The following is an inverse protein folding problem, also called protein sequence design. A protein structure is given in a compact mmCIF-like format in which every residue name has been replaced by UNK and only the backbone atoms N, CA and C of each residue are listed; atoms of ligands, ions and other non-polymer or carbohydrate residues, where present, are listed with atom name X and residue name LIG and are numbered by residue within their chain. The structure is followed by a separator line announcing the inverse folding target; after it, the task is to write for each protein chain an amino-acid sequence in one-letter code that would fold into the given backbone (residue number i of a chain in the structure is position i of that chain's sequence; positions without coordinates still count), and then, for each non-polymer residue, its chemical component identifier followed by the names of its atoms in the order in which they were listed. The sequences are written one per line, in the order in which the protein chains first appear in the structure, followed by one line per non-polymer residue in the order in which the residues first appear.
data_IF_308640624755
#
_entry.id   IF_308640624755
#
_cell.length_a   1.000
_cell.length_b   1.000
_cell.length_c   1.000
_cell.angle_alpha   90.00
_cell.angle_beta   90.00
_cell.angle_gamma   90.00
#
_symmetry.space_group_name_H-M   'P 1'
#
loop_
_entity.id
_entity.type
_entity.pdbx_description
1 polymer ?
#
# COMPACT_ATOMS: atom_id res chain seq x y z
N UNK A 1 5.18 18.67 -13.00
CA UNK A 1 3.49 19.43 -13.34
C UNK A 1 2.48 18.28 -13.90
N UNK A 2 1.96 18.15 -13.33
CA UNK A 2 1.03 16.49 -13.62
C UNK A 2 0.51 16.65 -15.12
N UNK A 3 0.26 15.88 -15.86
CA UNK A 3 -0.75 15.99 -16.90
C UNK A 3 -2.11 15.99 -17.16
N UNK A 4 -2.73 16.38 -16.41
CA UNK A 4 -3.63 16.42 -16.54
C UNK A 4 -4.46 17.75 -16.27
N UNK A 5 -3.22 18.70 -15.88
CA UNK A 5 -3.59 20.15 -15.70
C UNK A 5 -4.77 20.98 -16.67
N UNK A 6 -5.35 20.24 -17.76
CA UNK A 6 -6.38 21.07 -18.92
C UNK A 6 -7.47 20.08 -19.31
N UNK A 7 -7.52 18.97 -19.16
CA UNK A 7 -8.45 18.30 -20.02
C UNK A 7 -9.05 17.47 -18.63
N UNK A 8 -10.15 17.55 -18.16
CA UNK A 8 -11.47 16.85 -17.31
C UNK A 8 -11.66 15.51 -18.17
N UNK A 9 -12.04 15.75 -19.00
CA UNK A 9 -13.06 14.11 -20.14
C UNK A 9 -11.63 13.01 -20.08
N UNK A 10 -10.51 13.66 -20.62
CA UNK A 10 -9.63 12.84 -20.56
C UNK A 10 -9.01 12.38 -18.78
N UNK A 11 -9.38 13.10 -17.66
CA UNK A 11 -9.09 12.73 -15.92
C UNK A 11 -10.43 11.31 -16.24
N UNK A 12 -11.30 11.28 -16.76
CA UNK A 12 -12.20 10.51 -16.60
C UNK A 12 -12.35 9.31 -17.16
N UNK A 13 -11.73 9.36 -18.06
CA UNK A 13 -11.61 8.37 -19.12
C UNK A 13 -10.22 7.51 -18.15
N UNK A 14 -9.70 7.93 -17.90
CA UNK A 14 -8.14 7.62 -16.96
C UNK A 14 -9.22 6.55 -15.86
N UNK A 15 -9.79 7.82 -15.13
CA UNK A 15 -10.05 7.16 -13.62
C UNK A 15 -10.82 5.42 -13.89
N UNK A 16 -11.76 5.49 -15.23
CA UNK A 16 -12.70 4.75 -15.65
C UNK A 16 -11.73 3.49 -16.02
N UNK A 17 -10.74 3.52 -16.92
CA UNK A 17 -9.49 2.83 -17.59
C UNK A 17 -8.48 1.96 -16.38
N UNK A 18 -8.19 3.24 -15.05
CA UNK A 18 -7.48 2.54 -14.10
C UNK A 18 -8.31 1.96 -13.36
N UNK A 19 -9.87 1.94 -12.96
CA UNK A 19 -10.56 0.95 -12.73
C UNK A 19 -10.95 -0.14 -13.09
N UNK A 20 -11.11 -0.29 -14.38
CA UNK A 20 -11.49 -1.57 -15.08
C UNK A 20 -10.25 -2.26 -14.84
N UNK A 21 -8.84 -1.92 -15.40
CA UNK A 21 -7.97 -1.89 -14.79
C UNK A 21 -7.74 -3.04 -13.80
N UNK A 22 -8.02 -2.15 -12.15
CA UNK A 22 -7.83 -2.08 -11.08
C UNK A 22 -9.04 -3.98 -10.60
N UNK A 23 -9.83 -3.87 -11.40
CA UNK A 23 -11.02 -4.79 -10.88
C UNK A 23 -10.28 -6.14 -11.66
N UNK A 24 -9.94 -6.56 -12.57
CA UNK A 24 -9.61 -7.44 -13.40
C UNK A 24 -7.73 -7.55 -12.41
N UNK A 25 -7.12 -6.98 -11.98
CA UNK A 25 -5.80 -7.36 -11.66
C UNK A 25 -6.16 -7.97 -10.03
N UNK A 26 -7.36 -7.25 -9.52
CA UNK A 26 -7.57 -7.54 -7.82
C UNK A 26 -7.87 -9.22 -8.27
N UNK A 27 -9.01 -9.49 -8.77
CA UNK A 27 -9.15 -11.20 -8.72
C UNK A 27 -8.31 -11.83 -9.28
N UNK A 28 -7.41 -11.74 -10.18
CA UNK A 28 -5.96 -12.29 -10.31
C UNK A 28 -4.97 -12.51 -9.44
N UNK A 29 -4.78 -11.09 -8.69
CA UNK A 29 -4.08 -11.20 -7.50
C UNK A 29 -4.58 -11.56 -6.44
N UNK A 30 -5.98 -12.01 -6.16
CA UNK A 30 -6.34 -12.76 -4.98
C UNK A 30 -6.31 -14.23 -5.13
N UNK A 31 -6.09 -14.28 -6.44
CA UNK A 31 -5.67 -15.86 -6.16
C UNK A 31 -4.20 -16.62 -6.43
N UNK A 32 -3.62 -15.60 -7.04
CA UNK A 32 -1.96 -15.80 -6.58
C UNK A 32 -1.40 -15.62 -5.00
N UNK A 33 -2.06 -14.63 -4.81
CA UNK A 33 -1.64 -14.42 -2.64
C UNK A 33 -2.48 -15.35 -2.35
N UNK A 34 -3.91 -16.20 -2.46
CA UNK A 34 -4.24 -17.39 -1.71
C UNK A 34 -3.67 -18.59 -2.07
N UNK A 35 -2.88 -18.70 -3.64
CA UNK A 35 -1.94 -19.58 -4.05
C UNK A 35 -0.43 -19.84 -2.55
N UNK A 36 0.00 -18.08 -2.90
CA UNK A 36 1.26 -18.24 -2.37
C UNK A 36 1.22 -18.54 -0.17
N UNK A 37 0.02 -17.78 -0.16
CA UNK A 37 -0.23 -17.65 1.37
C UNK A 37 -0.65 -19.33 2.05
N UNK A 38 -1.28 -20.07 1.36
CA UNK A 38 -2.06 -21.29 1.32
C UNK A 38 -3.43 -20.92 1.91
N UNK A 39 -4.05 -19.52 1.71
CA UNK A 39 -5.18 -19.43 1.91
C UNK A 39 -6.45 -19.80 0.89
N UNK A 40 -7.91 -19.60 1.83
CA UNK A 40 -8.77 -19.30 0.51
C UNK A 40 -9.72 -18.41 0.82
N UNK A 41 -9.56 -17.07 0.56
CA UNK A 41 -9.94 -16.03 0.81
C UNK A 41 -10.43 -15.18 -0.04
N UNK A 42 -12.02 -14.56 -0.16
CA UNK A 42 -12.80 -14.09 -0.94
C UNK A 42 -12.03 -13.25 -1.75
N UNK A 43 -11.96 -12.26 -2.87
CA UNK A 43 -11.82 -11.47 -3.75
C UNK A 43 -12.24 -10.17 -2.97
N UNK A 44 -13.50 -9.84 -2.21
CA UNK A 44 -14.11 -8.96 -1.15
C UNK A 44 -12.82 -8.90 -0.58
N UNK A 45 -12.56 -9.86 0.07
CA UNK A 45 -11.11 -10.19 1.84
C UNK A 45 -10.02 -8.99 1.13
N UNK A 46 -9.32 -9.57 -0.21
CA UNK A 46 -8.30 -8.72 -0.50
C UNK A 46 -8.81 -7.70 -1.05
N UNK A 47 -9.73 -7.20 -1.52
CA UNK A 47 -10.33 -5.96 -2.03
C UNK A 47 -9.83 -4.76 -0.29
N UNK A 48 -10.31 -5.57 0.64
CA UNK A 48 -10.41 -4.27 1.64
C UNK A 48 -8.94 -4.77 2.05
N UNK A 49 -7.47 -5.35 2.01
CA UNK A 49 -6.73 -5.47 2.42
C UNK A 49 -5.69 -5.13 1.42
N UNK A 50 -5.67 -5.26 0.29
CA UNK A 50 -4.58 -4.97 -0.86
C UNK A 50 -5.67 -3.59 -1.90
N UNK A 51 -6.51 -3.96 -2.11
CA UNK A 51 -7.06 -2.72 -2.29
C UNK A 51 -7.22 -1.27 -3.05
N UNK A 52 -6.64 -0.40 -1.47
CA UNK A 52 -6.35 0.91 -1.44
C UNK A 52 -5.49 1.08 -2.57
N UNK A 53 -4.18 0.14 -2.00
CA UNK A 53 -2.78 0.26 -2.40
C UNK A 53 -2.87 -0.18 -4.02
N UNK A 54 -3.59 -0.88 -4.16
CA UNK A 54 -3.69 -1.64 -5.95
C UNK A 54 -4.03 -0.40 -6.83
N UNK A 55 -5.70 0.20 -5.70
CA UNK A 55 -6.09 0.93 -7.42
C UNK A 55 -4.92 2.38 -7.34
N UNK A 56 -4.25 2.82 -6.11
CA UNK A 56 -3.57 4.32 -6.05
C UNK A 56 -2.53 3.92 -6.93
N UNK A 57 -1.62 2.90 -6.71
CA UNK A 57 -0.56 2.39 -7.52
C UNK A 57 -0.83 2.81 -9.03
N UNK A 58 -2.13 2.07 -9.62
CA UNK A 58 -2.75 1.83 -10.70
C UNK A 58 -2.47 3.27 -11.74
N UNK A 59 -3.37 3.89 -10.57
CA UNK A 59 -3.61 5.52 -11.02
C UNK A 59 -2.05 6.81 -11.67
N UNK A 60 -1.28 6.30 -9.87
CA UNK A 60 -0.03 6.61 -10.18
C UNK A 60 0.41 6.61 -11.15
N UNK A 61 1.15 5.41 -11.32
CA UNK A 61 1.56 4.16 -12.76
C UNK A 61 1.07 4.62 -14.03
N UNK A 62 -0.17 4.82 -14.35
CA UNK A 62 -0.90 5.28 -15.26
C UNK A 62 -0.55 6.69 -16.10
N UNK A 63 -0.61 7.64 -14.88
CA UNK A 63 -0.17 9.14 -14.62
C UNK A 63 1.26 9.62 -15.33
N UNK A 64 1.91 8.31 -14.67
CA UNK A 64 3.54 8.55 -15.26
C UNK A 64 3.81 8.19 -16.12
N UNK A 65 3.22 6.97 -16.84
CA UNK A 65 3.30 6.54 -18.13
C UNK A 65 2.53 7.33 -19.34
N UNK A 66 1.69 7.59 -19.16
CA UNK A 66 0.98 8.75 -19.74
C UNK A 66 1.89 10.10 -19.68
N UNK A 67 2.60 10.24 -18.77
CA UNK A 67 3.54 11.82 -19.01
C UNK A 67 5.03 11.16 -19.79
N UNK A 68 5.03 9.41 -19.71
CA UNK A 68 6.29 9.59 -20.76
C UNK A 68 5.88 9.54 -22.39
N UNK A 69 4.70 8.70 -22.26
CA UNK A 69 4.02 8.93 -24.38
C UNK A 69 4.28 10.49 -24.39
N UNK A 70 3.58 11.12 -23.73
CA UNK A 70 3.40 12.47 -24.18
C UNK A 70 4.53 13.75 -24.31
N UNK A 71 5.75 13.14 -23.28
CA UNK A 71 6.93 13.31 -23.33
C UNK A 71 7.95 13.27 -24.71
N UNK A 72 7.42 11.62 -24.97
CA UNK A 72 8.05 11.26 -26.09
C UNK A 72 7.44 11.60 -27.59
N UNK A 73 5.92 11.60 -28.01
CA UNK A 73 5.49 11.84 -28.79
C UNK A 73 5.43 13.88 -28.77
N UNK A 74 6.12 14.86 -28.02
CA UNK A 74 6.40 15.95 -28.51
C UNK A 74 7.63 16.49 -29.09
N UNK A 75 8.51 15.56 -29.30
CA UNK A 75 9.27 15.81 -29.73
C UNK A 75 10.74 16.83 -29.60
N UNK A 76 10.32 16.98 -28.37
CA UNK A 76 11.16 17.91 -26.95
C UNK A 76 11.94 17.29 -26.54
N UNK A 77 12.21 16.37 -25.96
CA UNK A 77 12.92 15.39 -25.22
C UNK A 77 13.88 14.46 -26.72
N UNK A 78 15.21 14.75 -26.29
CA UNK A 78 16.16 14.62 -27.47
C UNK A 78 16.64 13.48 -26.43
N UNK A 79 16.95 13.16 -24.95
CA UNK A 79 17.58 12.22 -24.10
C UNK A 79 17.26 12.44 -22.53
N UNK A 80 17.54 11.25 -21.72
CA UNK A 80 17.16 11.18 -20.44
C UNK A 80 18.26 10.69 -19.80
N UNK A 81 18.21 10.44 -18.85
CA UNK A 81 19.24 9.25 -17.78
C UNK A 81 18.38 8.49 -16.67
N UNK A 82 18.86 7.04 -16.57
CA UNK A 82 17.65 6.61 -15.80
C UNK A 82 18.60 5.89 -14.61
N UNK A 83 18.04 5.43 -14.04
CA UNK A 83 19.08 4.24 -13.52
C UNK A 83 18.27 2.59 -12.51
N UNK A 84 18.67 2.10 -13.14
CA UNK A 84 18.72 0.73 -12.52
C UNK A 84 19.29 0.22 -11.25
N UNK A 85 19.96 -0.01 -10.62
CA UNK A 85 20.38 -0.18 -9.60
C UNK A 85 19.52 -0.27 -8.41
N UNK A 86 18.37 -0.22 -8.15
CA UNK A 86 17.12 -0.27 -7.12
C UNK A 86 16.15 -1.04 -6.83
N UNK A 87 15.94 -2.16 -7.52
CA UNK A 87 14.79 -2.95 -7.98
C UNK A 87 14.08 -3.27 -6.00
N UNK A 88 15.58 -3.73 -5.05
CA UNK A 88 15.06 -4.28 -3.77
C UNK A 88 14.60 -2.74 -2.88
N UNK A 89 15.21 -1.82 -3.44
CA UNK A 89 15.33 -0.56 -2.18
C UNK A 89 13.97 0.10 -2.38
N UNK A 90 13.47 -0.05 -3.82
CA UNK A 90 11.89 1.36 -3.46
C UNK A 90 10.67 -0.11 -3.71
N UNK A 91 10.96 -0.62 -2.62
CA UNK A 91 9.91 -1.57 -2.54
C UNK A 91 9.03 -1.00 -0.94
N UNK A 92 7.71 -0.75 -0.76
CA UNK A 92 6.91 0.03 0.52
C UNK A 92 7.06 -0.88 1.71
N UNK A 93 7.48 -1.26 2.93
CA UNK A 93 7.21 -1.76 3.77
C UNK A 93 5.25 -2.13 4.30
N UNK A 94 5.02 -1.04 3.75
CA UNK A 94 3.50 -0.78 4.31
C UNK A 94 2.48 0.33 3.60
N UNK A 95 1.66 0.31 3.18
CA UNK A 95 0.40 1.46 2.65
C UNK A 95 0.77 2.79 3.33
N UNK A 96 0.79 2.90 4.23
CA UNK A 96 1.67 4.42 4.83
C UNK A 96 2.87 5.21 4.66
N UNK A 97 3.60 4.10 4.58
CA UNK A 97 5.27 4.35 3.57
C UNK A 97 5.42 4.53 2.00
N UNK A 98 4.11 3.70 1.56
CA UNK A 98 4.11 4.05 0.16
C UNK A 98 3.15 5.13 0.08
N UNK A 99 2.73 6.17 0.51
CA UNK A 99 1.42 7.18 0.80
C UNK A 99 2.69 8.58 0.97
N UNK A 100 3.88 7.94 1.67
CA UNK A 100 4.61 8.85 1.56
C UNK A 100 5.56 8.85 0.54
N UNK A 101 6.02 7.99 0.24
CA UNK A 101 6.82 7.70 -1.50
C UNK A 101 6.40 8.27 -2.33
N UNK A 102 4.82 8.35 -2.60
CA UNK A 102 4.40 8.81 -3.87
C UNK A 102 4.39 10.23 -4.44
N UNK A 103 5.38 11.07 -3.20
CA UNK A 103 5.71 11.91 -3.91
C UNK A 103 7.13 12.46 -3.67
N UNK A 104 7.52 11.43 -3.46
CA UNK A 104 8.94 11.76 -3.40
C UNK A 104 9.95 11.53 -4.78
N UNK A 105 10.56 12.78 -5.29
CA UNK A 105 11.80 12.51 -6.50
C UNK A 105 12.40 11.39 -6.72
N UNK A 106 12.96 10.66 -5.59
CA UNK A 106 13.28 9.24 -6.11
C UNK A 106 12.59 8.31 -6.36
N UNK A 107 11.65 8.20 -5.99
CA UNK A 107 10.76 6.78 -5.88
C UNK A 107 9.51 7.22 -7.17
N UNK A 108 9.28 8.50 -7.50
CA UNK A 108 9.09 8.83 -8.74
C UNK A 108 10.12 8.68 -10.03
N UNK A 109 11.15 9.07 -10.29
CA UNK A 109 12.69 8.18 -10.94
C UNK A 109 12.32 7.21 -11.30
N UNK A 110 12.69 6.67 -10.30
CA UNK A 110 12.45 4.99 -10.09
C UNK A 110 11.59 4.26 -10.94
N UNK A 111 10.33 4.83 -10.43
CA UNK A 111 9.01 4.24 -11.50
C UNK A 111 9.06 5.11 -13.11
N UNK A 112 9.71 6.13 -13.35
CA UNK A 112 9.68 6.49 -14.51
C UNK A 112 10.92 5.79 -15.39
N UNK A 113 12.15 5.51 -14.96
CA UNK A 113 13.22 4.78 -14.73
C UNK A 113 12.45 3.68 -15.77
N UNK A 114 11.75 2.81 -14.93
CA UNK A 114 11.06 1.50 -15.02
C UNK A 114 10.09 1.99 -16.79
N UNK A 115 9.64 2.70 -16.68
CA UNK A 115 8.58 3.19 -17.76
C UNK A 115 9.20 3.17 -18.71
N UNK A 116 10.67 4.47 -18.98
CA UNK A 116 11.51 5.12 -20.17
C UNK A 116 12.09 3.82 -20.26
N UNK A 117 12.33 2.60 -19.70
CA UNK A 117 13.51 1.34 -20.22
C UNK A 117 12.20 0.45 -21.29
N UNK A 118 10.75 0.48 -20.88
CA UNK A 118 10.05 -0.88 -21.04
C UNK A 118 9.31 0.03 -22.56
N UNK A 119 9.23 1.66 -22.51
CA UNK A 119 8.44 1.89 -23.60
C UNK A 119 9.40 2.00 -25.03
N UNK A 120 10.68 2.64 -24.18
CA UNK A 120 11.62 2.38 -25.72
C UNK A 120 11.33 3.63 -26.72
N UNK A 121 11.19 4.89 -26.24
CA UNK A 121 10.52 5.67 -26.82
C UNK A 121 11.37 6.94 -27.47
N UNK A 122 12.26 7.36 -26.06
CA UNK A 122 13.08 8.07 -25.29
C UNK A 122 14.54 7.48 -25.49
N UNK A 123 15.61 8.15 -26.10
CA UNK A 123 17.05 7.67 -26.01
C UNK A 123 17.38 7.53 -24.76
N UNK A 124 17.90 7.40 -23.74
CA UNK A 124 18.53 6.85 -22.26
C UNK A 124 19.80 6.69 -21.86
N UNK A 125 20.38 6.92 -21.28
CA UNK A 125 21.72 6.56 -20.98
C UNK A 125 21.50 6.19 -19.36
N UNK A 126 22.52 5.17 -18.73
CA UNK A 126 22.44 4.85 -17.17
C UNK A 126 23.19 5.08 -16.57
N UNK A 127 23.03 6.00 -15.20
CA UNK A 127 23.93 7.13 -14.25
C UNK A 127 23.68 5.77 -13.26
N UNK A 128 25.26 5.37 -12.79
CA UNK A 128 25.08 4.19 -11.81
C UNK A 128 25.01 5.11 -10.39
N UNK A 129 25.97 6.10 -10.50
CA UNK A 129 26.65 7.12 -9.18
C UNK A 129 26.06 8.25 -8.57
N UNK A 130 24.48 7.92 -8.40
CA UNK A 130 23.74 8.41 -7.48
C UNK A 130 23.37 8.46 -6.14
N UNK A 131 23.83 9.26 -5.02
CA UNK A 131 23.50 8.57 -3.61
C UNK A 131 22.08 8.93 -3.44
N UNK A 132 21.24 7.58 -3.11
CA UNK A 132 20.12 8.17 -2.23
C UNK A 132 19.89 7.80 -0.99
N UNK A 133 20.59 7.62 -0.03
CA UNK A 133 20.81 7.12 0.61
C UNK A 133 20.09 8.35 2.30
N UNK A 134 19.85 9.49 1.57
CA UNK A 134 18.99 10.02 1.76
C UNK A 134 16.83 9.44 2.45
N UNK A 135 16.71 8.54 1.70
CA UNK A 135 15.53 8.05 1.57
C UNK A 135 15.51 6.95 2.69
N UNK A 136 16.28 6.34 3.80
CA UNK A 136 16.67 6.30 4.70
C UNK A 136 15.82 7.19 6.06
N UNK A 137 14.57 7.46 5.87
CA UNK A 137 13.54 8.59 7.03
C UNK A 137 13.60 7.65 8.10
N UNK A 138 14.60 8.72 8.74
CA UNK A 138 14.46 8.07 10.13
C UNK A 138 13.44 8.03 11.07
N UNK A 139 13.60 6.98 11.82
CA UNK A 139 12.58 6.44 12.64
C UNK A 139 12.24 7.62 13.25
N UNK A 140 10.64 7.65 13.74
CA UNK A 140 9.99 8.91 14.54
C UNK A 140 10.77 9.08 15.90
N UNK A 141 12.07 9.90 16.25
CA UNK A 141 12.26 9.90 17.49
C UNK A 141 11.46 10.69 18.18
N UNK A 142 10.80 9.61 18.90
CA UNK A 142 9.64 10.17 19.71
C UNK A 142 10.06 9.88 21.07
N UNK A 143 10.49 11.35 21.94
CA UNK A 143 11.08 11.74 22.96
C UNK A 143 10.38 11.00 23.89
N UNK A 144 11.64 11.13 25.14
CA UNK A 144 11.79 10.77 26.22
C UNK A 144 10.27 11.02 27.57
N UNK A 145 9.24 11.70 27.31
CA UNK A 145 7.97 12.04 27.68
C UNK A 145 7.10 10.75 28.25
N UNK A 146 7.63 9.82 27.41
CA UNK A 146 6.81 8.50 27.15
C UNK A 146 6.66 7.15 28.45
N UNK A 147 7.96 7.29 29.52
CA UNK A 147 7.66 6.55 30.26
C UNK A 147 6.87 6.37 31.81
N UNK A 148 6.12 7.26 32.08
CA UNK A 148 4.86 7.16 32.95
C UNK A 148 3.33 6.71 32.58
N UNK A 149 3.25 7.75 31.06
CA UNK A 149 2.21 7.16 30.03
C UNK A 149 2.21 5.94 29.56
N UNK A 150 3.36 5.35 29.25
CA UNK A 150 3.45 3.62 29.06
C UNK A 150 2.92 2.82 29.73
N UNK A 151 2.90 2.83 31.29
CA UNK A 151 2.49 2.02 31.66
C UNK A 151 1.19 2.07 32.12
N UNK A 152 0.09 3.28 31.89
CA UNK A 152 -1.29 3.11 31.86
C UNK A 152 -1.33 2.54 30.22
N UNK A 153 -0.80 3.22 29.39
CA UNK A 153 -1.33 2.79 28.20
C UNK A 153 -1.14 1.41 28.11
N UNK A 154 0.49 0.79 28.63
CA UNK A 154 -0.02 -0.86 28.27
C UNK A 154 -1.22 -1.49 28.91
N UNK A 155 -1.71 -0.93 30.42
CA UNK A 155 -2.46 -1.27 30.94
C UNK A 155 -4.02 -1.04 29.49
N UNK A 156 -4.33 -0.23 29.50
CA UNK A 156 -5.41 0.34 28.42
C UNK A 156 -5.09 -0.48 27.29
N UNK A 157 -4.23 -1.16 26.47
CA UNK A 157 -3.70 -1.42 25.50
C UNK A 157 -3.86 -3.51 25.59
N UNK A 158 -3.62 -3.71 26.95
CA UNK A 158 -4.16 -4.91 27.56
C UNK A 158 -5.50 -5.49 27.89
N UNK A 159 -6.06 -4.28 28.23
CA UNK A 159 -7.96 -4.25 28.62
C UNK A 159 -8.78 -5.18 27.30
N UNK A 160 -8.21 -4.75 26.11
CA UNK A 160 -9.09 -5.54 24.95
C UNK A 160 -9.24 -6.81 24.59
N UNK A 161 -8.06 -7.55 25.32
CA UNK A 161 -7.47 -8.77 25.04
C UNK A 161 -8.18 -9.66 26.43
N UNK A 162 -8.56 -9.18 27.39
CA UNK A 162 -9.21 -9.40 28.72
C UNK A 162 -10.88 -9.46 28.57
N UNK A 163 -11.07 -8.40 27.45
CA UNK A 163 -12.78 -8.76 27.22
C UNK A 163 -13.41 -9.43 26.59
N UNK A 164 -14.09 -10.45 26.74
CA UNK A 164 -14.63 -11.39 26.29
C UNK A 164 -15.37 -11.43 24.80
N UNK A 165 -15.14 -11.82 23.90
CA UNK A 165 -15.40 -11.75 21.87
C UNK A 165 -16.71 -11.40 22.48
N UNK A 166 -17.50 -12.16 23.34
CA UNK A 166 -19.52 -11.85 23.29
C UNK A 166 -19.59 -10.49 23.73
N UNK A 167 -18.81 -9.48 24.46
CA UNK A 167 -18.88 -7.92 24.41
C UNK A 167 -18.33 -7.57 23.49
N UNK A 168 -17.58 -7.57 22.21
CA UNK A 168 -17.21 -7.27 21.74
C UNK A 168 -17.88 -7.14 20.07
N UNK A 169 -19.55 -7.12 20.02
CA UNK A 169 -20.14 -6.87 18.95
C UNK A 169 -19.90 -6.34 17.58
N UNK A 170 -19.25 -4.55 18.11
CA UNK A 170 -18.70 -3.76 17.52
C UNK A 170 -17.42 -3.48 17.50
N UNK A 171 -16.76 -3.82 16.40
CA UNK A 171 -15.04 -2.82 16.46
C UNK A 171 -15.03 -1.50 16.48
N UNK A 172 -14.65 -0.51 17.21
CA UNK A 172 -14.26 0.74 16.43
C UNK A 172 -12.72 1.33 16.29
N UNK A 173 -12.54 1.80 15.07
CA UNK A 173 -11.36 1.73 14.07
C UNK A 173 -11.66 3.33 13.69
N UNK A 174 -10.68 3.91 14.47
CA UNK A 174 -10.31 5.50 13.62
C UNK A 174 -11.71 6.02 13.55
N UNK A 175 -12.66 5.86 14.49
CA UNK A 175 -13.95 6.05 14.48
C UNK A 175 -13.98 7.62 14.50
N UNK A 176 -13.21 8.50 14.66
CA UNK A 176 -12.98 10.29 14.91
C UNK A 176 -13.71 10.55 16.06
N UNK A 177 -14.16 9.99 17.06
CA UNK A 177 -15.36 10.10 18.42
C UNK A 177 -14.51 10.75 19.05
N UNK A 178 -14.51 11.76 20.17
CA UNK A 178 -13.81 11.80 21.76
C UNK A 178 -13.99 10.82 22.09
N UNK A 179 -12.70 10.38 23.26
CA UNK A 179 -12.83 9.34 23.71
C UNK A 179 -14.21 8.81 24.93
N UNK A 180 -14.79 10.41 25.63
CA UNK A 180 -16.07 10.24 26.18
C UNK A 180 -17.00 9.98 25.44
N UNK A 181 -17.23 10.10 24.68
CA UNK A 181 -18.75 9.92 23.54
C UNK A 181 -18.57 8.76 22.68
N UNK A 182 -17.16 8.08 22.52
CA UNK A 182 -17.19 6.59 22.38
C UNK A 182 -17.15 5.98 23.42
N UNK A 183 -17.02 5.85 24.58
CA UNK A 183 -17.18 5.35 26.30
C UNK A 183 -19.09 5.40 26.42
N UNK A 184 -19.24 6.50 25.94
CA UNK A 184 -21.09 6.92 26.29
C UNK A 184 -21.50 5.66 25.31
N UNK A 185 -21.19 5.84 24.17
CA UNK A 185 -21.54 5.39 22.87
C UNK A 185 -21.28 3.48 23.52
N UNK A 186 -19.89 3.25 23.46
CA UNK A 186 -19.79 1.96 23.66
C UNK A 186 -20.90 1.10 25.14
N UNK A 187 -20.85 2.05 26.24
CA UNK A 187 -21.73 1.67 27.17
C UNK A 187 -23.31 1.65 26.43
N UNK A 188 -23.89 2.63 26.06
CA UNK A 188 -25.08 2.39 25.52
C UNK A 188 -25.70 1.34 25.11
N UNK A 189 -24.78 0.89 23.84
CA UNK A 189 -24.95 -0.18 23.53
C UNK A 189 -24.39 -1.67 23.98
N UNK A 190 -24.36 -1.42 25.06
CA UNK A 190 -24.12 -2.14 26.39
C UNK A 190 -22.46 -3.70 26.19
N UNK A 191 -21.87 -3.08 25.22
CA UNK A 191 -20.34 -2.95 25.35
C UNK A 191 -19.32 -2.74 26.46
N UNK A 192 -18.57 -3.72 26.73
CA UNK A 192 -17.43 -2.96 27.33
C UNK A 192 -16.22 -2.27 26.65
N UNK A 193 -15.86 -0.74 27.14
CA UNK A 193 -15.98 0.38 26.78
C UNK A 193 -14.47 -0.03 25.88
N UNK A 194 -13.93 -0.21 25.23
CA UNK A 194 -12.99 -0.38 24.91
C UNK A 194 -11.95 1.00 23.86
N UNK A 195 -11.74 1.67 24.06
CA UNK A 195 -11.25 3.09 24.28
C UNK A 195 -9.99 3.58 23.31
N UNK A 196 -8.91 2.59 23.40
CA UNK A 196 -7.98 2.42 22.31
C UNK A 196 -7.32 0.86 21.82
N UNK A 197 -7.31 1.01 21.20
CA UNK A 197 -6.72 -0.45 20.70
C UNK A 197 -5.21 -0.15 20.33
N UNK A 198 -4.45 -0.71 20.89
CA UNK A 198 -2.92 -0.35 20.30
C UNK A 198 -2.61 -1.12 18.84
N UNK A 199 -2.03 0.39 18.35
CA UNK A 199 -1.23 0.11 16.96
C UNK A 199 -0.27 -0.71 17.19
N UNK A 200 -0.20 -2.13 16.63
CA UNK A 200 1.08 -2.66 16.26
C UNK A 200 1.92 -2.00 15.28
N UNK A 201 2.99 -1.95 15.60
CA UNK A 201 4.39 -1.41 14.39
C UNK A 201 4.40 -2.56 14.13
N UNK A 202 4.32 -2.22 12.57
CA UNK A 202 5.16 -3.15 11.52
C UNK A 202 6.62 -3.17 11.39
N UNK A 203 7.01 -4.43 11.55
CA UNK A 203 8.56 -4.81 11.74
C UNK A 203 9.04 -4.68 10.18
N UNK A 204 9.90 -4.20 10.36
CA UNK A 204 10.91 -3.90 8.80
C UNK A 204 11.15 -5.37 8.40
N UNK A 205 10.62 -5.56 7.38
CA UNK A 205 10.53 -6.67 6.30
C UNK A 205 11.69 -6.86 5.01
N UNK A 206 12.33 -7.96 5.09
CA UNK A 206 12.94 -7.80 4.14
C UNK A 206 12.06 -8.47 2.98
N UNK A 207 12.77 -8.03 1.91
CA UNK A 207 11.77 -8.24 0.44
C UNK A 207 12.06 -10.28 0.02
N UNK A 208 11.46 -10.49 -0.51
CA UNK A 208 11.41 -11.25 -0.63
C UNK A 208 11.64 -12.09 -2.66
N UNK A 209 12.88 -12.09 -3.28
CA UNK A 209 12.92 -11.81 -4.76
C UNK A 209 12.14 -13.20 -5.07
N UNK A 210 12.20 -14.54 -4.36
CA UNK A 210 11.45 -15.75 -5.22
C UNK A 210 10.02 -15.60 -4.74
N UNK A 211 9.43 -15.23 -3.81
CA UNK A 211 8.19 -14.85 -4.05
C UNK A 211 6.90 -13.87 -4.72
N UNK A 212 8.46 -13.24 -4.96
CA UNK A 212 7.55 -11.63 -6.02
C UNK A 212 7.97 -12.35 -7.08
N UNK A 213 8.82 -13.33 -8.09
CA UNK A 213 9.16 -13.84 -8.86
C UNK A 213 7.62 -15.01 -9.36
N UNK A 214 7.22 -15.23 -8.54
CA UNK A 214 5.87 -16.39 -8.53
C UNK A 214 4.54 -15.51 -8.96
N UNK A 215 4.35 -14.07 -8.79
CA UNK A 215 3.32 -13.43 -9.41
C UNK A 215 3.52 -13.32 -10.78
N UNK A 216 3.37 -13.80 -11.72
CA UNK A 216 2.81 -13.91 -13.30
C UNK A 216 1.31 -13.42 -13.57
N UNK A 217 1.31 -12.10 -13.61
CA UNK A 217 -0.35 -11.66 -14.11
C UNK A 217 -0.55 -11.83 -15.18
N UNK A 218 0.79 -12.81 -16.65
CA UNK A 218 0.08 -13.23 -18.01
C UNK A 218 0.53 -11.92 -18.75
N UNK A 219 0.44 -12.44 -19.77
CA UNK A 219 0.50 -11.09 -21.41
C UNK A 219 -0.60 -10.49 -21.45
N UNK A 220 -0.24 -8.89 -22.02
CA UNK A 220 -1.44 -8.26 -21.79
C UNK A 220 -1.26 -7.55 -23.30
N UNK A 221 -2.51 -7.17 -23.97
CA UNK A 221 -2.95 -6.61 -25.13
C UNK A 221 -1.95 -5.10 -24.81
N UNK A 222 -2.51 -4.51 -24.23
CA UNK A 222 -2.29 -3.08 -23.95
C UNK A 222 -0.45 -2.93 -23.50
N UNK A 223 0.39 -2.18 -24.34
CA UNK A 223 1.37 -1.64 -23.82
C UNK A 223 1.63 -1.32 -21.68
N UNK A 224 0.61 -0.33 -21.65
CA UNK A 224 0.87 -0.19 -20.50
C UNK A 224 0.78 -1.27 -19.22
N UNK A 225 -0.38 -2.11 -19.82
CA UNK A 225 -0.87 -3.08 -18.69
C UNK A 225 0.12 -4.15 -18.65
N UNK A 226 0.71 -4.30 -20.10
CA UNK A 226 1.88 -5.10 -19.78
C UNK A 226 3.13 -4.64 -19.01
N UNK A 227 3.64 -3.80 -19.00
CA UNK A 227 4.45 -3.12 -17.90
C UNK A 227 3.97 -3.05 -16.71
N UNK A 228 2.75 -2.50 -16.68
CA UNK A 228 2.39 -2.80 -15.12
C UNK A 228 2.37 -3.95 -14.62
N UNK A 229 2.24 -5.03 -15.62
CA UNK A 229 2.20 -6.64 -15.19
C UNK A 229 3.97 -6.81 -14.39
N UNK A 230 4.73 -6.05 -15.06
CA UNK A 230 5.69 -6.93 -14.93
C UNK A 230 6.12 -5.93 -14.10
N UNK A 231 5.74 -4.53 -13.18
CA UNK A 231 6.30 -3.89 -12.46
C UNK A 231 5.84 -3.78 -11.19
N UNK A 232 4.30 -4.45 -11.24
CA UNK A 232 3.48 -4.54 -9.92
C UNK A 232 3.96 -5.35 -8.91
N UNK A 233 4.58 -6.87 -9.34
CA UNK A 233 4.93 -7.91 -8.64
C UNK A 233 6.41 -7.58 -7.36
N UNK A 234 6.94 -6.69 -8.03
CA UNK A 234 7.88 -5.66 -7.51
C UNK A 234 7.83 -4.15 -6.35
N UNK A 235 6.30 -3.82 -6.80
CA UNK A 235 5.70 -2.40 -6.01
C UNK A 235 5.03 -3.42 -4.91
N UNK A 236 4.86 -4.14 -5.03
CA UNK A 236 3.54 -4.86 -3.76
C UNK A 236 4.21 -4.31 -2.13
N UNK A 237 3.40 -3.82 -1.49
CA UNK A 237 4.07 -3.71 -0.06
C UNK A 237 4.18 -5.12 0.42
N UNK A 238 5.50 -5.11 1.18
CA UNK A 238 6.13 -6.05 2.05
C UNK A 238 5.30 -6.57 3.11
N UNK A 239 4.60 -5.58 3.79
CA UNK A 239 3.34 -6.58 4.94
C UNK A 239 2.42 -7.05 3.64
N UNK A 240 1.79 -7.21 2.70
CA UNK A 240 1.54 -7.99 2.01
C UNK A 240 1.69 -9.39 1.54
N UNK A 241 2.63 -9.17 1.52
CA UNK A 241 3.43 -10.51 0.51
C UNK A 241 4.28 -11.18 1.84
N UNK A 242 5.31 -10.94 1.81
CA UNK A 242 6.15 -11.66 2.81
C UNK A 242 5.61 -11.50 4.38
N UNK A 243 4.88 -10.28 4.44
CA UNK A 243 4.84 -9.93 6.20
C UNK A 243 3.22 -10.61 6.25
N UNK A 244 2.38 -11.10 5.76
CA UNK A 244 1.32 -11.61 5.32
C UNK A 244 0.73 -12.43 6.41
N UNK A 245 0.98 -13.58 7.03
CA UNK A 245 1.39 -14.37 7.50
C UNK A 245 1.35 -13.99 9.41
N UNK A 246 2.27 -13.08 9.48
CA UNK A 246 2.68 -12.58 10.72
C UNK A 246 1.46 -11.65 11.15
N UNK A 247 1.20 -10.49 10.14
CA UNK A 247 0.19 -9.56 10.17
C UNK A 247 -1.39 -10.30 10.36
N UNK A 248 -1.67 -10.77 9.70
CA UNK A 248 -2.42 -12.17 9.98
C UNK A 248 -3.08 -12.25 11.50
N UNK A 249 -1.69 -13.23 11.98
CA UNK A 249 -2.33 -13.70 13.21
C UNK A 249 -1.94 -12.81 14.25
N UNK A 250 -1.46 -11.56 13.90
CA UNK A 250 -1.14 -10.42 14.79
C UNK A 250 -2.52 -9.74 15.02
N UNK A 251 -2.86 -9.86 13.68
CA UNK A 251 -4.58 -9.01 13.52
C UNK A 251 -5.28 -9.89 14.53
N UNK A 252 -5.65 -11.70 14.29
CA UNK A 252 -6.54 -12.50 14.90
C UNK A 252 -6.25 -12.27 16.16
N UNK A 253 -5.52 -12.22 17.00
CA UNK A 253 -4.69 -11.06 18.68
C UNK A 253 -5.51 -10.06 18.97
N UNK A 254 -5.82 -9.30 18.18
CA UNK A 254 -5.85 -7.87 18.34
C UNK A 254 -7.40 -7.28 18.09
N UNK A 255 -7.73 -7.92 17.54
CA UNK A 255 -9.49 -7.43 17.03
C UNK A 255 -9.89 -9.11 17.05
N UNK A 256 -11.50 -8.83 17.43
CA UNK A 256 -12.60 -10.12 18.09
C UNK A 256 -12.69 -10.54 16.57
N UNK A 257 -13.02 -12.03 17.18
CA UNK A 257 -12.55 -12.99 15.87
C UNK A 257 -13.87 -12.90 14.62
N UNK A 258 -15.33 -12.50 15.55
CA UNK A 258 -16.65 -12.38 14.66
C UNK A 258 -17.52 -10.60 14.98
N UNK A 259 -17.21 -9.67 14.62
CA UNK A 259 -17.44 -8.46 15.12
C UNK A 259 -18.74 -8.58 13.86
N UNK A 260 -19.94 -8.03 14.71
CA UNK A 260 -21.00 -8.11 14.10
C UNK A 260 -21.23 -6.62 13.24
N UNK A 261 -20.58 -5.88 13.38
CA UNK A 261 -20.58 -4.22 12.86
C UNK A 261 -18.66 -3.77 13.31
N UNK A 262 -18.53 -3.33 12.10
CA UNK A 262 -17.08 -2.90 12.30
C UNK A 262 -17.42 -0.88 11.72
N UNK A 263 -17.01 -0.26 12.74
CA UNK A 263 -17.26 1.39 12.10
C UNK A 263 -15.97 2.19 12.41
N UNK A 264 -15.62 2.41 11.17
CA UNK A 264 -14.11 3.12 10.72
C UNK A 264 -14.40 4.13 10.76
#
# INVERSE_FOLDING_TARGET
TLYYAYKRDVLFDDYKYSVNVYERLLVQLSQVLNKLHQTNHSVRYWRIVLGPWLLRFIQIFLDRYRSICNAADSDKVTNTWITLGFLDEFIPNDLPEFNRWQDVDQYNHYLFSQIIKSVEKIPWEEKKDIDFSSLRLVPDQTSFKKKIKGFIFRLIEMWPRIVPDSFQTTSFIDSYFKPNDLMRLQLSIRMMPVLYRPRKKIPLIEPNGQMRGEINLGQRENQFESILAKCLPFQIPKVYLEGYSKMAQSAEKIFPKKPKIILT
#
